data_IF_297298308277
#
_entry.id   IF_297298308277
#
_cell.length_a   1.000
_cell.length_b   1.000
_cell.length_c   1.000
_cell.angle_alpha   90.00
_cell.angle_beta   90.00
_cell.angle_gamma   90.00
#
_symmetry.space_group_name_H-M   'P 1'
#
loop_
_entity.id
_entity.type
_entity.pdbx_description
1 polymer ?
#
# COMPACT_ATOMS: atom_id res chain seq x y z
N UNK A 1 -25.91 -31.63 -16.50
CA UNK A 1 -25.12 -32.13 -14.93
C UNK A 1 -24.17 -30.54 -14.55
N UNK A 2 -24.48 -30.71 -13.51
CA UNK A 2 -23.91 -29.30 -13.15
C UNK A 2 -21.95 -29.53 -12.39
N UNK A 3 -21.64 -29.28 -13.05
CA UNK A 3 -20.46 -28.59 -12.56
C UNK A 3 -20.39 -27.81 -11.07
N UNK A 4 -20.51 -28.34 -9.91
CA UNK A 4 -19.86 -27.46 -8.87
C UNK A 4 -18.67 -27.29 -8.92
N UNK A 5 -18.05 -25.43 -9.33
CA UNK A 5 -16.83 -25.10 -8.91
C UNK A 5 -17.14 -24.69 -7.46
N UNK A 6 -16.48 -25.63 -6.65
CA UNK A 6 -15.99 -25.63 -5.25
C UNK A 6 -14.67 -24.43 -5.34
N UNK A 7 -14.81 -23.37 -5.30
CA UNK A 7 -13.75 -22.07 -5.35
C UNK A 7 -13.49 -22.46 -3.97
N UNK A 8 -12.54 -22.81 -3.56
CA UNK A 8 -11.57 -22.75 -2.09
C UNK A 8 -11.27 -21.79 -2.28
N UNK A 9 -11.76 -20.18 -1.54
CA UNK A 9 -11.44 -19.83 -0.73
C UNK A 9 -10.00 -19.91 0.08
N UNK A 10 -9.05 -20.80 -0.53
CA UNK A 10 -8.21 -20.37 0.58
C UNK A 10 -7.42 -19.03 0.60
N UNK A 11 -8.04 -18.60 2.20
CA UNK A 11 -7.23 -16.90 2.12
C UNK A 11 -5.87 -17.16 2.17
N UNK A 12 -5.47 -15.95 1.44
CA UNK A 12 -4.41 -15.82 1.29
C UNK A 12 -4.27 -15.10 2.35
N UNK A 13 -3.06 -15.61 3.50
CA UNK A 13 -3.12 -15.01 4.65
C UNK A 13 -2.22 -14.02 4.10
N UNK A 14 -2.70 -12.18 3.98
CA UNK A 14 -1.86 -11.45 4.39
C UNK A 14 -0.93 -11.79 5.46
N UNK A 15 0.36 -11.77 4.79
CA UNK A 15 1.44 -11.96 6.06
C UNK A 15 1.45 -10.93 7.47
N UNK A 16 1.44 -11.16 8.59
CA UNK A 16 1.25 -10.78 9.86
C UNK A 16 2.10 -9.28 9.85
N UNK A 17 1.27 -8.05 10.09
CA UNK A 17 2.07 -7.00 9.85
C UNK A 17 3.08 -6.65 10.79
N UNK A 18 4.40 -6.40 10.05
CA UNK A 18 5.87 -6.44 10.49
C UNK A 18 5.56 -5.57 11.61
N UNK A 19 5.91 -5.68 12.74
CA UNK A 19 5.51 -4.98 14.29
C UNK A 19 6.43 -3.41 13.89
N UNK A 20 6.21 -2.39 13.56
CA UNK A 20 6.92 -1.33 13.40
C UNK A 20 8.34 -1.05 14.77
N UNK A 21 9.26 -1.02 14.42
CA UNK A 21 10.21 -0.92 15.57
C UNK A 21 9.60 0.55 16.51
N UNK A 22 9.99 0.21 17.53
CA UNK A 22 9.97 2.07 18.43
C UNK A 22 10.52 2.87 18.14
N UNK A 23 10.51 3.78 17.69
CA UNK A 23 10.44 4.81 17.66
C UNK A 23 11.27 5.45 19.20
N UNK A 24 12.96 5.90 19.65
CA UNK A 24 12.77 6.63 20.64
C UNK A 24 12.47 8.04 20.47
N UNK A 25 11.96 8.55 21.80
CA UNK A 25 11.14 9.89 21.91
C UNK A 25 11.55 11.08 21.05
N UNK A 26 9.94 11.16 20.71
CA UNK A 26 9.95 12.81 19.83
C UNK A 26 10.55 13.04 18.45
N UNK A 27 11.40 12.30 17.61
CA UNK A 27 11.56 12.02 16.50
C UNK A 27 11.37 10.91 15.54
N UNK A 28 10.90 11.16 14.54
CA UNK A 28 11.16 10.13 13.37
C UNK A 28 12.28 9.56 13.01
N UNK A 29 13.00 9.00 12.81
CA UNK A 29 13.70 7.95 12.81
C UNK A 29 14.23 6.82 11.53
N UNK A 30 15.35 7.21 10.46
CA UNK A 30 15.79 7.04 9.58
C UNK A 30 17.18 6.17 9.69
N UNK A 31 17.37 4.57 9.46
CA UNK A 31 18.41 3.95 9.51
C UNK A 31 18.31 2.94 8.82
N UNK A 32 19.66 2.98 8.51
CA UNK A 32 20.01 1.46 7.06
C UNK A 32 21.04 0.35 7.73
N UNK A 33 20.27 -0.84 7.59
CA UNK A 33 21.22 -1.71 7.76
C UNK A 33 22.01 -2.29 6.62
N UNK A 34 23.05 -2.55 6.47
CA UNK A 34 23.40 -3.04 5.08
C UNK A 34 24.10 -4.24 5.24
N UNK A 35 23.86 -5.16 6.25
CA UNK A 35 24.06 -6.58 6.35
C UNK A 35 22.42 -7.30 5.72
N UNK A 36 21.50 -6.44 5.70
CA UNK A 36 20.01 -6.85 4.87
C UNK A 36 19.98 -5.89 3.55
N UNK A 37 20.47 -5.05 3.47
CA UNK A 37 20.41 -4.11 2.35
C UNK A 37 18.83 -3.10 2.24
N UNK A 38 18.89 -2.80 4.22
CA UNK A 38 17.44 -2.21 4.03
C UNK A 38 17.71 -1.10 4.30
N UNK A 39 16.60 -0.31 4.31
CA UNK A 39 16.28 1.17 4.92
C UNK A 39 15.42 1.00 5.27
N UNK A 40 14.67 1.54 6.69
CA UNK A 40 13.82 1.69 7.56
C UNK A 40 13.39 3.25 7.85
N UNK A 41 11.92 3.85 8.05
CA UNK A 41 11.87 5.05 8.56
C UNK A 41 10.84 4.76 9.70
N UNK A 42 10.78 5.17 10.52
CA UNK A 42 9.68 4.94 11.43
C UNK A 42 9.52 6.34 12.32
N UNK A 43 7.87 6.88 12.06
CA UNK A 43 7.73 7.88 12.73
C UNK A 43 7.58 7.55 14.25
N UNK A 44 8.12 9.16 14.55
CA UNK A 44 7.70 8.99 16.62
C UNK A 44 5.82 9.08 17.00
N UNK A 45 6.04 8.48 17.97
CA UNK A 45 4.52 8.76 18.22
C UNK A 45 4.11 9.98 18.46
N UNK A 46 2.80 10.17 17.93
CA UNK A 46 1.90 11.75 17.76
C UNK A 46 2.25 12.70 17.01
N UNK A 47 3.13 12.33 15.55
CA UNK A 47 3.90 13.14 14.43
C UNK A 47 3.29 12.42 13.41
N UNK A 48 2.30 13.87 12.88
CA UNK A 48 2.06 14.17 11.49
C UNK A 48 3.41 14.33 10.04
N UNK A 49 3.06 13.58 9.96
CA UNK A 49 4.48 13.53 8.53
C UNK A 49 4.43 13.78 6.81
N UNK A 50 4.89 14.62 6.41
CA UNK A 50 4.87 14.57 4.89
C UNK A 50 5.75 14.30 4.53
N UNK A 51 5.90 12.95 4.20
CA UNK A 51 7.66 12.47 4.03
C UNK A 51 7.64 12.22 2.21
N UNK A 52 8.43 12.68 1.79
CA UNK A 52 9.07 12.31 0.34
C UNK A 52 10.42 10.86 0.84
N UNK A 53 10.02 9.75 0.05
CA UNK A 53 11.34 9.43 -0.32
C UNK A 53 11.65 9.51 -1.60
N UNK A 54 12.89 9.76 -2.19
CA UNK A 54 12.96 10.14 -3.01
C UNK A 54 14.98 8.93 -3.80
N UNK A 55 15.38 8.92 -5.12
CA UNK A 55 16.59 7.77 -5.27
C UNK A 55 17.28 9.38 -5.26
N UNK A 56 18.41 9.63 -4.76
CA UNK A 56 19.83 10.20 -4.78
C UNK A 56 21.05 10.25 -5.22
N UNK A 57 21.05 9.26 -6.09
CA UNK A 57 22.05 8.36 -7.40
C UNK A 57 23.10 9.10 -7.73
N UNK A 58 24.58 9.24 -7.38
CA UNK A 58 25.35 10.28 -8.06
C UNK A 58 26.15 9.60 -9.01
N UNK A 59 25.89 8.38 -9.58
CA UNK A 59 26.83 7.75 -10.54
C UNK A 59 28.10 7.28 -9.74
N UNK A 60 28.53 7.29 -8.98
CA UNK A 60 29.54 6.98 -7.87
C UNK A 60 29.53 5.30 -7.64
N UNK A 61 28.55 4.47 -7.92
CA UNK A 61 28.27 3.69 -7.59
C UNK A 61 28.02 3.39 -5.78
N UNK A 62 27.27 4.45 -5.49
CA UNK A 62 26.75 3.71 -4.05
C UNK A 62 25.41 4.38 -4.15
N UNK A 63 24.28 3.90 -3.41
CA UNK A 63 22.77 3.95 -3.71
C UNK A 63 22.92 4.76 -2.19
N UNK A 64 21.97 5.74 -2.90
CA UNK A 64 21.94 7.02 -1.80
C UNK A 64 20.24 7.12 -1.95
N UNK A 65 19.44 7.40 -0.62
CA UNK A 65 18.04 7.50 -0.46
C UNK A 65 17.91 8.75 0.42
N UNK A 66 17.33 9.50 -0.13
CA UNK A 66 16.96 10.88 0.49
C UNK A 66 15.27 10.82 1.17
N UNK A 67 15.42 10.78 1.92
CA UNK A 67 14.21 11.24 3.05
C UNK A 67 14.46 12.49 3.56
N UNK A 68 13.05 13.39 2.81
CA UNK A 68 12.25 15.03 3.29
C UNK A 68 10.97 14.40 4.20
N UNK A 69 11.10 15.40 5.16
CA UNK A 69 9.71 15.60 6.25
C UNK A 69 9.52 16.64 6.41
N UNK A 70 8.27 17.25 6.83
CA UNK A 70 7.84 18.28 7.66
C UNK A 70 8.18 18.47 8.82
N UNK A 71 8.69 17.48 9.56
CA UNK A 71 8.87 17.06 11.08
C UNK A 71 10.53 16.80 11.15
N UNK A 72 11.09 17.13 12.27
CA UNK A 72 12.59 16.37 12.20
C UNK A 72 13.01 15.59 12.29
N UNK A 73 14.12 14.48 11.52
CA UNK A 73 13.93 13.37 11.33
C UNK A 73 15.36 13.49 12.34
N UNK A 74 15.50 12.16 12.91
CA UNK A 74 16.81 11.39 13.25
C UNK A 74 17.64 10.84 12.61
N UNK A 75 18.83 11.08 12.04
CA UNK A 75 19.60 9.89 11.30
C UNK A 75 20.02 8.79 12.20
N UNK A 76 19.98 7.52 11.92
CA UNK A 76 20.19 6.44 12.63
C UNK A 76 22.22 5.80 11.95
N UNK A 77 21.97 4.78 11.95
CA UNK A 77 23.25 4.33 11.40
C UNK A 77 23.15 4.09 9.11
N UNK A 78 24.45 4.61 9.28
CA UNK A 78 24.66 4.56 7.78
C UNK A 78 23.70 5.95 6.87
N UNK A 79 23.25 6.78 8.14
CA UNK A 79 21.93 7.87 7.32
C UNK A 79 23.43 9.43 7.85
N UNK A 80 22.79 10.20 7.72
CA UNK A 80 23.53 11.79 7.72
C UNK A 80 22.20 12.70 7.50
N UNK A 81 22.32 14.03 8.24
CA UNK A 81 21.68 14.67 7.34
C UNK A 81 22.44 15.18 6.11
N UNK A 82 21.67 15.62 5.00
CA UNK A 82 22.42 16.12 3.77
C UNK A 82 22.73 17.72 4.25
N UNK A 83 22.26 18.96 4.79
CA UNK A 83 22.73 20.20 5.34
C UNK A 83 23.15 20.12 7.16
N UNK A 84 23.91 20.64 6.88
CA UNK A 84 24.39 20.94 8.56
C UNK A 84 23.05 21.97 9.31
N UNK A 85 22.29 21.35 10.30
CA UNK A 85 21.40 22.37 10.82
C UNK A 85 20.13 22.41 10.14
N UNK A 86 20.14 20.98 9.21
CA UNK A 86 18.59 21.03 8.52
C UNK A 86 18.78 19.66 9.14
N UNK A 87 17.52 19.62 9.95
CA UNK A 87 17.10 18.12 10.77
C UNK A 87 15.37 17.70 9.99
N UNK A 88 15.39 18.39 8.88
CA UNK A 88 14.10 17.25 8.26
C UNK A 88 14.53 17.14 6.75
N UNK A 89 15.96 17.01 7.01
CA UNK A 89 16.34 15.73 5.44
C UNK A 89 17.23 14.92 5.60
N UNK A 90 17.52 13.88 5.52
CA UNK A 90 18.34 12.78 5.98
C UNK A 90 18.22 11.99 4.35
N UNK A 91 19.84 11.84 4.24
CA UNK A 91 20.36 10.65 3.29
C UNK A 91 21.08 9.47 3.57
N UNK A 92 20.23 8.62 3.16
CA UNK A 92 21.22 7.43 3.63
C UNK A 92 21.45 6.52 2.37
N UNK A 93 23.34 5.76 3.38
CA UNK A 93 23.87 5.31 1.81
C UNK A 93 23.79 3.56 1.84
N UNK A 94 23.64 2.68 0.79
CA UNK A 94 23.59 1.55 0.89
C UNK A 94 24.57 1.16 -0.08
N UNK A 95 25.45 -0.03 0.24
CA UNK A 95 25.86 -0.58 -0.36
C UNK A 95 25.90 -1.22 -1.59
N UNK A 96 26.44 -0.75 -3.24
CA UNK A 96 25.49 -1.59 -3.79
C UNK A 96 26.34 -2.86 -4.07
N UNK A 97 25.91 -3.59 -3.91
CA UNK A 97 26.02 -5.35 -4.34
C UNK A 97 24.48 -5.75 -5.30
N UNK A 98 25.25 -6.07 -6.03
CA UNK A 98 23.90 -6.14 -7.08
C UNK A 98 23.64 -7.41 -7.44
N UNK A 99 23.38 -8.75 -6.10
CA UNK A 99 22.78 -9.64 -5.38
C UNK A 99 21.52 -9.63 -4.75
N UNK A 100 21.39 -8.34 -4.16
CA UNK A 100 20.39 -8.15 -3.56
C UNK A 100 19.36 -6.85 -3.67
N UNK A 101 18.07 -7.00 -4.11
CA UNK A 101 17.21 -5.38 -4.09
C UNK A 101 17.19 -5.13 -3.21
N UNK A 102 17.70 -3.38 -2.98
CA UNK A 102 17.62 -2.48 -1.93
C UNK A 102 16.47 -2.75 -1.16
N UNK A 103 16.22 -2.26 -0.43
CA UNK A 103 14.42 -2.92 0.03
C UNK A 103 14.32 -1.41 1.22
N UNK A 104 13.80 -0.72 1.03
CA UNK A 104 12.99 0.51 1.72
C UNK A 104 11.72 0.21 2.39
N UNK A 105 11.38 0.34 4.22
CA UNK A 105 10.49 -0.06 4.20
C UNK A 105 9.82 1.61 5.54
N UNK A 106 8.40 1.78 5.21
CA UNK A 106 8.33 2.92 5.99
C UNK A 106 7.11 3.10 6.79
N UNK A 107 7.49 2.77 7.74
CA UNK A 107 6.16 3.62 9.16
C UNK A 107 5.37 4.49 9.43
N UNK A 108 4.73 5.38 9.16
CA UNK A 108 4.52 6.94 8.95
C UNK A 108 3.80 7.09 10.58
N UNK A 109 3.08 5.42 11.17
CA UNK A 109 2.97 5.86 12.83
C UNK A 109 1.47 5.86 12.70
N UNK A 110 1.25 7.18 14.11
CA UNK A 110 -0.20 7.45 14.41
C UNK A 110 -0.64 8.93 13.93
N UNK A 111 -1.41 9.57 13.47
CA UNK A 111 -1.41 10.98 12.72
C UNK A 111 -2.32 10.67 11.33
N UNK A 112 -2.72 11.84 10.92
CA UNK A 112 -3.30 11.81 9.66
C UNK A 112 -1.80 11.98 8.61
N UNK A 113 -1.49 11.27 8.27
CA UNK A 113 0.28 11.30 7.45
C UNK A 113 0.12 11.30 6.08
N UNK A 114 1.22 12.28 5.39
CA UNK A 114 1.20 12.19 3.92
C UNK A 114 2.79 11.52 3.65
N UNK A 115 2.61 10.66 2.72
CA UNK A 115 3.63 10.20 1.91
C UNK A 115 3.64 9.73 0.60
N UNK A 116 5.22 10.38 -0.21
CA UNK A 116 4.99 10.60 -1.80
C UNK A 116 6.56 10.04 -2.02
N UNK A 117 6.39 8.62 -2.66
CA UNK A 117 7.68 8.10 -3.34
C UNK A 117 7.66 7.74 -4.44
N UNK A 118 8.87 8.32 -4.72
CA UNK A 118 9.35 8.01 -6.69
C UNK A 118 10.47 6.93 -6.29
N UNK A 119 11.03 6.59 -5.32
CA UNK A 119 12.13 5.55 -5.32
C UNK A 119 11.70 4.13 -5.33
N UNK A 120 11.99 3.13 -6.64
CA UNK A 120 11.74 1.61 -6.85
C UNK A 120 11.54 0.57 -5.60
N UNK A 121 13.28 1.52 -4.87
CA UNK A 121 13.42 0.24 -3.75
C UNK A 121 12.34 0.36 -2.55
N UNK A 122 11.36 1.09 -2.80
CA UNK A 122 10.06 1.00 -1.60
C UNK A 122 9.23 0.09 -1.79
N UNK A 123 9.20 -0.60 -0.43
CA UNK A 123 9.05 -2.49 -0.48
C UNK A 123 7.34 -2.47 0.40
N UNK A 124 7.97 -1.32 1.19
CA UNK A 124 6.45 -1.41 2.54
C UNK A 124 6.14 0.18 2.46
N UNK A 125 5.12 0.27 2.38
CA UNK A 125 4.39 1.08 3.13
C UNK A 125 3.38 1.16 4.21
N UNK A 126 3.37 1.66 5.40
CA UNK A 126 2.10 1.50 6.70
C UNK A 126 1.77 2.64 7.27
N UNK A 127 0.57 3.13 6.86
CA UNK A 127 0.09 4.67 7.15
C UNK A 127 0.31 4.48 8.93
N UNK A 128 -0.73 3.85 9.45
CA UNK A 128 -0.87 3.59 11.23
C UNK A 128 -2.17 3.91 11.32
N UNK A 129 -2.80 4.07 12.30
CA UNK A 129 -3.82 4.57 13.13
C UNK A 129 -3.90 6.43 12.59
N UNK A 130 -4.85 7.04 11.52
CA UNK A 130 -4.87 8.06 11.35
C UNK A 130 -5.78 8.04 9.65
N UNK A 131 -5.79 9.47 9.38
CA UNK A 131 -6.73 9.61 7.71
C UNK A 131 -5.35 9.66 6.91
N UNK A 132 -4.60 8.84 6.15
CA UNK A 132 -3.31 9.01 5.49
C UNK A 132 -3.67 9.38 4.35
N UNK A 133 -2.93 9.72 3.51
CA UNK A 133 -2.93 9.74 1.93
C UNK A 133 -1.40 9.38 1.62
N UNK A 134 -1.39 7.73 0.85
CA UNK A 134 -0.26 7.34 0.66
C UNK A 134 -0.34 7.15 -0.83
N UNK A 135 0.31 7.73 -1.29
CA UNK A 135 0.85 8.35 -2.71
C UNK A 135 1.92 7.30 -2.75
N UNK A 136 2.16 5.78 -3.20
CA UNK A 136 3.18 4.76 -2.84
C UNK A 136 3.20 4.39 -4.05
N UNK A 137 3.78 5.12 -5.51
CA UNK A 137 3.16 4.17 -6.97
C UNK A 137 4.21 3.41 -7.02
N UNK A 138 5.45 3.20 -6.35
CA UNK A 138 7.00 2.28 -6.69
C UNK A 138 6.41 1.78 -6.03
N UNK A 139 5.94 1.43 -4.45
CA UNK A 139 5.97 0.42 -4.00
C UNK A 139 5.00 -0.80 -3.88
N UNK A 140 5.92 -1.71 -2.97
CA UNK A 140 5.04 -3.09 -3.71
C UNK A 140 4.09 -3.68 -2.98
N UNK A 141 3.77 -2.89 -1.80
CA UNK A 141 2.91 -3.07 -0.64
C UNK A 141 2.66 -1.84 0.24
N UNK A 142 1.45 -1.96 0.09
CA UNK A 142 0.87 -0.13 0.79
C UNK A 142 -0.67 -0.50 2.06
N UNK A 143 -0.36 -0.15 3.15
CA UNK A 143 -1.55 -0.57 4.14
C UNK A 143 -1.89 0.56 4.79
N UNK A 144 -3.24 1.04 4.82
CA UNK A 144 -3.66 2.17 5.51
C UNK A 144 -3.73 2.16 7.04
N UNK A 145 -4.33 0.62 7.47
CA UNK A 145 -3.99 0.42 8.81
C UNK A 145 -5.58 0.99 9.24
N UNK A 146 -5.90 1.99 9.68
CA UNK A 146 -6.68 2.09 10.54
C UNK A 146 -7.01 3.83 10.54
N UNK A 147 -8.23 4.38 10.17
CA UNK A 147 -8.83 5.64 9.78
C UNK A 147 -9.45 5.53 8.21
N UNK A 148 -9.90 6.41 7.53
CA UNK A 148 -10.10 6.95 6.46
C UNK A 148 -9.06 7.25 5.42
N UNK A 149 -8.96 5.98 5.00
CA UNK A 149 -7.57 6.60 3.95
C UNK A 149 -7.37 6.48 2.36
N UNK A 150 -6.45 6.86 2.04
CA UNK A 150 -6.09 6.91 0.36
C UNK A 150 -5.03 6.55 0.06
N UNK A 151 -5.15 5.39 -0.49
CA UNK A 151 -3.73 4.31 -0.66
C UNK A 151 -3.78 3.97 -2.04
N UNK A 152 -2.47 4.43 -2.58
CA UNK A 152 -2.36 4.28 -3.87
C UNK A 152 -1.07 3.26 -4.18
N UNK A 153 -0.63 2.36 -4.51
CA UNK A 153 0.28 1.73 -4.81
C UNK A 153 0.38 0.84 -6.33
N UNK A 154 0.73 -0.31 -6.22
CA UNK A 154 1.41 -1.14 -7.32
C UNK A 154 1.36 -3.12 -7.24
N UNK A 155 1.65 -3.44 -6.21
CA UNK A 155 1.10 -4.51 -6.18
C UNK A 155 -0.13 -5.26 -5.16
N UNK A 156 0.25 -4.81 -3.78
CA UNK A 156 -1.15 -5.26 -2.90
C UNK A 156 -0.61 -4.05 -2.11
N UNK A 157 -2.45 -3.33 -2.27
CA UNK A 157 -2.97 -2.33 -1.04
C UNK A 157 -4.05 -2.98 -0.50
N UNK A 158 -4.24 -2.52 0.75
CA UNK A 158 -4.92 -3.03 2.01
C UNK A 158 -4.85 -1.83 2.41
N UNK A 159 -6.52 -1.44 2.30
CA UNK A 159 -6.85 -0.32 3.29
C UNK A 159 -6.91 -0.53 4.68
N UNK A 160 -7.86 -1.42 5.31
CA UNK A 160 -7.93 -1.38 6.71
C UNK A 160 -8.91 -1.42 7.49
N UNK A 161 -9.14 -0.62 8.52
CA UNK A 161 -9.93 -0.54 9.28
C UNK A 161 -10.79 1.28 9.02
N UNK A 162 -11.70 1.75 8.50
CA UNK A 162 -12.06 2.68 8.02
C UNK A 162 -13.35 2.74 6.69
N UNK A 163 -13.54 3.73 6.18
CA UNK A 163 -13.58 4.34 4.73
C UNK A 163 -12.57 4.40 3.63
N UNK A 164 -12.21 3.42 3.25
CA UNK A 164 -10.52 3.65 2.46
C UNK A 164 -11.28 3.91 0.74
N UNK A 165 -10.22 4.78 0.08
CA UNK A 165 -9.85 4.78 -1.16
C UNK A 165 -9.12 4.09 -1.74
N UNK A 166 -8.73 3.13 -2.12
CA UNK A 166 -7.59 2.21 -2.99
C UNK A 166 -8.24 2.36 -4.73
N UNK A 167 -6.95 2.98 -4.69
CA UNK A 167 -6.21 3.02 -6.16
C UNK A 167 -5.19 2.46 -6.98
N UNK A 168 -5.26 1.49 -7.51
CA UNK A 168 -4.28 0.87 -8.23
C UNK A 168 -3.76 1.08 -9.41
N UNK A 169 -2.40 0.63 -9.98
CA UNK A 169 -1.91 1.49 -10.87
C UNK A 169 -1.59 0.12 -11.71
N UNK A 170 -1.64 0.83 -13.18
CA UNK A 170 -1.88 -0.34 -14.24
C UNK A 170 -1.13 -1.94 -13.97
N UNK A 171 -1.24 -3.02 -14.34
CA UNK A 171 -1.15 -4.00 -14.16
C UNK A 171 -1.65 -5.08 -13.22
N UNK A 172 -1.63 -6.37 -12.61
CA UNK A 172 -1.98 -7.39 -12.11
C UNK A 172 -2.11 -7.22 -10.36
N UNK A 173 -3.11 -6.55 -9.95
CA UNK A 173 -2.62 -6.62 -8.58
C UNK A 173 -4.03 -7.59 -7.54
N UNK A 174 -3.83 -7.20 -6.18
CA UNK A 174 -4.29 -7.70 -5.13
C UNK A 174 -4.85 -6.58 -4.22
N UNK A 175 -5.92 -6.28 -3.97
CA UNK A 175 -6.69 -5.02 -3.21
C UNK A 175 -7.47 -5.78 -2.06
N UNK A 176 -7.48 -5.44 -0.66
CA UNK A 176 -8.14 -5.38 0.50
C UNK A 176 -8.75 -4.01 0.57
N UNK A 177 -9.94 -4.08 0.69
CA UNK A 177 -10.66 -2.61 1.48
C UNK A 177 -10.47 -3.04 2.86
N UNK A 178 -10.84 -4.12 3.12
CA UNK A 178 -11.05 -4.10 4.96
C UNK A 178 -12.50 -3.92 5.35
N UNK A 179 -12.45 -3.09 6.56
CA UNK A 179 -13.69 -3.00 7.07
C UNK A 179 -14.18 -1.36 6.69
N UNK A 180 -15.68 -1.25 6.50
CA UNK A 180 -15.87 0.02 6.23
C UNK A 180 -16.33 0.20 4.70
N UNK A 181 -17.56 1.28 4.78
CA UNK A 181 -17.84 1.34 3.22
C UNK A 181 -16.40 1.43 2.02
N UNK A 182 -15.74 0.45 1.47
CA UNK A 182 -14.61 1.30 0.78
C UNK A 182 -15.11 1.42 -0.42
N UNK A 183 -14.12 2.34 -1.20
CA UNK A 183 -14.17 2.48 -2.79
C UNK A 183 -12.90 2.21 -3.41
N UNK A 184 -12.94 1.39 -4.62
CA UNK A 184 -11.60 0.27 -4.84
C UNK A 184 -11.48 0.33 -6.37
N UNK A 185 -10.63 1.14 -6.99
CA UNK A 185 -10.32 1.42 -8.34
C UNK A 185 -9.16 0.61 -8.61
N UNK A 186 -9.56 -0.95 -9.61
CA UNK A 186 -8.34 -1.74 -9.81
C UNK A 186 -7.61 -1.16 -11.41
N UNK A 187 -8.19 -0.58 -12.12
CA UNK A 187 -7.55 0.15 -13.78
C UNK A 187 -7.72 -1.37 -14.31
N UNK A 188 -6.27 -1.29 -15.19
CA UNK A 188 -6.11 -1.92 -16.01
C UNK A 188 -5.08 -3.00 -15.83
N UNK A 189 -5.18 -4.57 -15.93
CA UNK A 189 -4.58 -5.64 -15.32
C UNK A 189 -5.62 -6.84 -14.98
N UNK A 190 -5.51 -7.95 -13.92
CA UNK A 190 -6.05 -9.08 -13.86
C UNK A 190 -5.72 -8.76 -12.52
N UNK A 191 -7.09 -8.59 -12.04
CA UNK A 191 -6.95 -8.03 -10.83
C UNK A 191 -7.82 -8.85 -9.91
N UNK A 192 -7.71 -9.28 -8.89
CA UNK A 192 -7.89 -9.84 -7.35
C UNK A 192 -8.59 -8.58 -6.45
N UNK A 193 -9.27 -8.45 -5.89
CA UNK A 193 -10.39 -7.55 -5.10
C UNK A 193 -11.28 -8.23 -3.88
N UNK A 194 -10.76 -7.64 -2.98
CA UNK A 194 -11.78 -8.48 -2.19
C UNK A 194 -11.99 -6.83 -0.86
N UNK A 195 -13.39 -6.36 -1.01
CA UNK A 195 -14.04 -5.33 -0.58
C UNK A 195 -13.99 -5.25 0.84
N UNK A 196 -14.67 -6.47 1.15
CA UNK A 196 -15.04 -6.74 2.35
C UNK A 196 -16.07 -6.58 3.81
N UNK A 197 -16.43 -6.49 4.94
CA UNK A 197 -17.36 -5.92 5.72
C UNK A 197 -17.92 -4.47 5.50
N UNK A 198 -18.83 -3.70 4.85
CA UNK A 198 -19.34 -2.70 4.60
C UNK A 198 -20.18 -2.20 3.29
N UNK A 199 -20.83 -1.73 3.20
CA UNK A 199 -21.45 -0.62 1.71
C UNK A 199 -20.41 -0.26 0.76
N UNK A 200 -19.86 -1.76 -0.25
CA UNK A 200 -18.44 -1.45 -0.95
C UNK A 200 -18.71 -0.84 -2.64
N UNK A 201 -17.87 -0.28 -3.08
CA UNK A 201 -18.20 0.26 -4.44
C UNK A 201 -17.12 -0.41 -5.03
N UNK A 202 -16.76 -1.23 -5.94
CA UNK A 202 -15.45 -1.90 -6.45
C UNK A 202 -15.81 -1.57 -8.24
N UNK A 203 -14.97 -1.13 -8.71
CA UNK A 203 -14.49 -1.41 -10.25
C UNK A 203 -13.43 -1.95 -10.34
N UNK A 204 -13.22 -3.05 -11.12
CA UNK A 204 -12.64 -3.99 -11.83
C UNK A 204 -11.28 -2.94 -12.80
N UNK A 205 -12.50 -2.87 -14.19
CA UNK A 205 -11.41 -1.79 -15.02
C UNK A 205 -11.37 -3.18 -16.48
N UNK A 206 -9.95 -2.85 -17.00
CA UNK A 206 -9.55 -3.23 -17.93
C UNK A 206 -8.90 -4.86 -18.04
N UNK A 207 -9.36 -5.89 -18.03
CA UNK A 207 -9.19 -7.25 -18.10
C UNK A 207 -9.45 -8.18 -17.00
N UNK A 208 -9.11 -9.44 -17.28
CA UNK A 208 -10.15 -10.39 -16.31
C UNK A 208 -9.55 -10.49 -15.19
N UNK A 209 -11.27 -9.84 -14.54
CA UNK A 209 -10.82 -9.62 -12.43
C UNK A 209 -11.48 -10.48 -11.89
N UNK A 210 -11.24 -10.79 -10.73
CA UNK A 210 -11.98 -11.06 -9.43
C UNK A 210 -12.28 -10.69 -8.53
N UNK A 211 -13.41 -10.21 -8.06
CA UNK A 211 -14.25 -9.13 -7.28
C UNK A 211 -15.07 -10.41 -6.14
N UNK A 212 -14.47 -9.75 -5.20
CA UNK A 212 -15.87 -10.02 -4.00
C UNK A 212 -16.22 -8.96 -2.98
N UNK A 213 -17.65 -8.59 -3.36
CA UNK A 213 -17.88 -7.77 -2.26
C UNK A 213 -17.86 -8.24 -1.57
N UNK A 214 -18.27 -8.92 -0.05
CA UNK A 214 -18.33 -9.27 1.04
C UNK A 214 -19.41 -9.19 1.93
N UNK A 215 -19.73 -8.65 2.64
CA UNK A 215 -20.85 -8.27 3.39
C UNK A 215 -21.16 -6.53 3.37
N UNK A 216 -22.79 -6.48 3.05
CA UNK A 216 -23.04 -5.30 3.19
C UNK A 216 -23.88 -4.76 1.52
N UNK A 217 -24.27 -4.09 1.31
CA UNK A 217 -25.20 -3.94 0.32
C UNK A 217 -24.05 -3.07 -0.75
N UNK A 218 -23.33 -4.10 -1.32
CA UNK A 218 -22.17 -3.96 -2.56
C UNK A 218 -22.69 -3.54 -3.87
N UNK A 219 -21.65 -2.24 -4.40
CA UNK A 219 -21.76 -2.27 -5.97
C UNK A 219 -20.66 -2.71 -6.63
N UNK A 220 -20.58 -3.38 -7.85
CA UNK A 220 -19.35 -4.44 -8.35
C UNK A 220 -19.91 -4.14 -9.85
N UNK A 221 -18.79 -3.54 -10.34
CA UNK A 221 -18.29 -3.41 -12.09
C UNK A 221 -17.38 -3.91 -11.97
N UNK A 222 -17.64 -5.07 -13.37
CA UNK A 222 -16.16 -5.83 -13.62
C UNK A 222 -15.68 -4.76 -14.89
N UNK A 223 -16.47 -4.14 -15.77
CA UNK A 223 -15.98 -3.17 -16.40
C UNK A 223 -15.90 -4.44 -17.90
N UNK A 224 -14.24 -3.84 -18.44
CA UNK A 224 -14.13 -5.12 -19.63
C UNK A 224 -13.23 -5.90 -19.27
N UNK A 225 -13.74 -7.14 -19.86
CA UNK A 225 -13.09 -8.56 -19.47
C UNK A 225 -13.85 -9.49 -19.71
N UNK A 226 -13.28 -11.02 -19.03
CA UNK A 226 -14.15 -12.13 -18.92
C UNK A 226 -14.15 -12.11 -17.20
N UNK A 227 -15.10 -11.78 -16.74
CA UNK A 227 -15.01 -11.16 -15.00
C UNK A 227 -15.59 -12.37 -13.95
N UNK A 228 -15.37 -12.55 -12.78
CA UNK A 228 -15.74 -13.42 -12.27
C UNK A 228 -15.84 -11.84 -10.70
N UNK A 229 -17.47 -12.06 -10.87
CA UNK A 229 -17.73 -11.01 -9.28
C UNK A 229 -18.85 -11.80 -8.59
N UNK A 230 -18.59 -11.56 -7.05
CA UNK A 230 -19.35 -12.10 -6.45
C UNK A 230 -19.61 -11.07 -4.89
N UNK A 231 -21.15 -10.92 -5.35
CA UNK A 231 -21.50 -10.19 -4.02
C UNK A 231 -21.31 -10.22 -2.88
N UNK A 232 -21.77 -11.24 -2.34
CA UNK A 232 -21.93 -11.67 -1.27
C UNK A 232 -23.24 -11.57 -0.12
N UNK A 233 -23.31 -11.19 1.25
CA UNK A 233 -24.13 -11.27 1.62
C UNK A 233 -24.29 -10.09 1.81
N UNK A 234 -26.09 -9.83 1.72
CA UNK A 234 -26.48 -8.51 1.44
C UNK A 234 -27.68 -8.07 0.20
N UNK A 235 -27.56 -7.04 -0.05
CA UNK A 235 -28.40 -6.53 -1.32
C UNK A 235 -27.46 -6.31 -2.72
N UNK A 236 -26.86 -6.73 -3.70
CA UNK A 236 -25.80 -6.57 -4.18
C UNK A 236 -26.44 -5.85 -5.48
N UNK A 237 -25.79 -5.06 -5.40
CA UNK A 237 -25.57 -4.71 -7.26
C UNK A 237 -24.39 -5.10 -8.37
N UNK A 238 -24.49 -6.46 -9.02
CA UNK A 238 -23.36 -6.61 -9.88
C UNK A 238 -23.67 -6.82 -11.33
N UNK A 239 -22.74 -6.05 -11.88
CA UNK A 239 -22.34 -5.25 -13.33
C UNK A 239 -21.32 -6.03 -14.11
N UNK A 240 -21.42 -7.29 -14.92
CA UNK A 240 -20.15 -7.68 -15.28
C UNK A 240 -19.37 -6.76 -16.40
N UNK A 241 -20.19 -6.01 -17.82
CA UNK A 241 -19.76 -5.16 -18.16
C UNK A 241 -19.62 -6.04 -19.37
N UNK A 242 -18.50 -4.84 -20.68
CA UNK A 242 -18.42 -6.08 -22.02
C UNK A 242 -17.53 -7.20 -21.84
N UNK A 243 -17.97 -8.56 -22.09
CA UNK A 243 -17.07 -10.04 -21.40
C UNK A 243 -17.80 -11.22 -21.61
N UNK A 244 -17.44 -12.20 -21.44
CA UNK A 244 -17.83 -13.11 -20.48
C UNK A 244 -17.98 -13.24 -19.43
N UNK A 245 -19.08 -12.76 -18.66
CA UNK A 245 -18.82 -12.49 -17.11
C UNK A 245 -19.13 -13.40 -16.37
N UNK A 246 -18.49 -13.97 -15.21
CA UNK A 246 -19.94 -15.12 -13.92
C UNK A 246 -20.26 -14.21 -12.96
N UNK A 247 -21.75 -13.39 -12.37
CA UNK A 247 -21.97 -12.74 -11.21
C UNK A 247 -22.70 -13.80 -11.09
N UNK A 248 -22.25 -13.19 -9.91
CA UNK A 248 -23.13 -14.12 -8.37
C UNK A 248 -23.46 -13.19 -7.47
N UNK A 249 -24.81 -12.73 -7.20
CA UNK A 249 -25.11 -11.94 -6.06
C UNK A 249 -25.10 -12.22 -5.01
#
# INVERSE_FOLDING_TARGET
MSAVVTLLATGLAVSPAVAAPTAAEGKARVGADWAKQSVTFTAAPGQVNDLHVVPMDQGDGVRRIGFRDSVPLQPGDHCTYLEPGVETYVVCELPTDSARPDRIDVFLGDGDDEIATSDPGVATVSGGPGDDMLHAHTAHTVRGDAGDDMVMGRVVLDGGDGMDHLMAVDGDQFLWGGRGDDMIEAYDGKDVVSAGPGDDHVMGGDGDDIVFGGSGDDMLHGEAGDDVLVGGSGKDTVEGGPGRNITLP
#
